data_IF_078145490583
#
_entry.id   IF_078145490583
#
_cell.length_a   1.000
_cell.length_b   1.000
_cell.length_c   1.000
_cell.angle_alpha   90.00
_cell.angle_beta   90.00
_cell.angle_gamma   90.00
#
_symmetry.space_group_name_H-M   'P 1'
#
loop_
_entity.id
_entity.type
_entity.pdbx_description
1 polymer ?
#
# COMPACT_ATOMS: atom_id res chain seq x y z
N UNK A 1 -36.05 61.55 -33.11
CA UNK A 1 -37.29 60.61 -33.56
C UNK A 1 -36.89 59.61 -32.33
N UNK A 2 -37.64 59.39 -31.69
CA UNK A 2 -39.08 58.64 -31.39
C UNK A 2 -38.13 57.28 -30.66
N UNK A 3 -38.62 56.58 -30.03
CA UNK A 3 -39.20 56.95 -28.75
C UNK A 3 -38.69 55.21 -28.22
N UNK A 4 -39.05 55.59 -26.65
CA UNK A 4 -39.07 54.70 -25.31
C UNK A 4 -40.21 53.54 -25.13
N UNK A 5 -40.07 52.66 -24.91
CA UNK A 5 -41.15 51.74 -23.88
C UNK A 5 -41.00 50.67 -23.21
N UNK A 6 -40.85 51.47 -21.92
CA UNK A 6 -40.80 50.36 -20.92
C UNK A 6 -42.35 49.36 -21.15
N UNK A 7 -42.34 48.18 -20.33
CA UNK A 7 -43.68 47.66 -20.17
C UNK A 7 -43.07 46.85 -18.61
N UNK A 8 -43.71 47.87 -17.32
CA UNK A 8 -44.09 47.53 -16.15
C UNK A 8 -45.65 46.98 -16.27
N UNK A 9 -45.79 46.03 -15.72
CA UNK A 9 -47.34 46.04 -14.80
C UNK A 9 -47.27 44.76 -14.10
N UNK A 10 -47.97 44.68 -13.28
CA UNK A 10 -47.98 43.85 -11.44
C UNK A 10 -49.36 43.20 -11.68
N UNK A 11 -49.46 42.43 -10.86
CA UNK A 11 -50.18 41.63 -9.93
C UNK A 11 -51.71 41.18 -9.88
N UNK A 12 -51.91 40.12 -9.53
CA UNK A 12 -53.20 39.67 -9.01
C UNK A 12 -52.75 38.27 -7.89
N UNK A 13 -53.01 39.16 -6.63
CA UNK A 13 -53.17 38.70 -5.89
C UNK A 13 -54.23 37.85 -5.29
N UNK A 14 -54.36 36.29 -4.77
CA UNK A 14 -55.93 35.31 -4.19
C UNK A 14 -54.72 35.10 -2.81
N UNK A 15 -55.41 35.37 -1.80
CA UNK A 15 -54.99 35.01 -0.33
C UNK A 15 -56.46 34.03 0.09
N UNK A 16 -55.88 33.31 1.46
CA UNK A 16 -56.58 32.99 2.41
C UNK A 16 -57.71 32.07 2.53
N UNK A 17 -57.16 30.72 2.71
CA UNK A 17 -58.23 29.97 4.01
C UNK A 17 -57.30 29.35 5.40
N UNK A 18 -57.31 29.80 6.31
CA UNK A 18 -56.58 29.62 7.30
C UNK A 18 -57.31 28.09 7.59
N UNK A 19 -56.63 27.17 8.87
CA UNK A 19 -56.85 26.04 9.27
C UNK A 19 -55.80 25.19 9.67
N UNK A 20 -55.25 25.26 10.62
CA UNK A 20 -55.94 24.74 12.27
C UNK A 20 -54.96 23.28 12.17
N UNK A 21 -54.29 23.25 13.47
CA UNK A 21 -53.01 22.22 13.96
C UNK A 21 -53.90 21.03 14.01
N UNK A 22 -52.79 20.10 13.06
CA UNK A 22 -52.65 18.59 13.70
C UNK A 22 -51.63 17.80 13.20
N UNK A 23 -50.55 18.58 13.98
CA UNK A 23 -49.01 17.73 13.86
C UNK A 23 -49.53 16.21 14.52
N UNK A 24 -49.38 15.31 13.17
CA UNK A 24 -49.38 13.68 13.57
C UNK A 24 -48.09 13.50 13.91
N UNK A 25 -47.26 13.89 14.64
CA UNK A 25 -46.24 12.81 15.17
C UNK A 25 -46.43 11.42 14.93
N UNK A 26 -46.33 10.76 13.53
CA UNK A 26 -46.16 9.89 12.89
C UNK A 26 -44.48 9.65 13.87
N UNK A 27 -44.31 9.13 14.68
CA UNK A 27 -43.02 8.56 16.00
C UNK A 27 -43.10 6.91 15.12
N UNK A 28 -42.58 7.11 13.55
CA UNK A 28 -41.77 5.31 13.17
C UNK A 28 -40.45 5.58 14.23
N UNK A 29 -40.35 5.53 15.28
CA UNK A 29 -39.32 4.66 16.05
C UNK A 29 -39.67 3.41 15.31
N UNK A 30 -38.38 3.36 14.13
CA UNK A 30 -37.55 2.01 13.44
C UNK A 30 -36.85 1.91 14.94
N UNK A 31 -36.76 1.07 15.59
CA UNK A 31 -36.03 0.97 16.95
C UNK A 31 -35.23 0.06 15.99
N UNK A 32 -33.44 0.67 15.52
CA UNK A 32 -32.77 0.03 15.08
C UNK A 32 -32.38 -0.91 16.62
N UNK A 33 -32.40 -2.21 16.28
CA UNK A 33 -32.35 -3.16 17.33
C UNK A 33 -30.54 -2.77 17.73
N UNK A 34 -30.35 -2.51 19.11
CA UNK A 34 -29.11 -2.64 19.48
C UNK A 34 -27.82 -3.38 18.47
N UNK A 35 -28.11 -4.56 17.77
CA UNK A 35 -27.87 -5.29 16.86
C UNK A 35 -26.63 -4.55 15.76
N UNK A 36 -27.66 -3.31 15.39
CA UNK A 36 -26.81 -2.68 13.88
C UNK A 36 -26.08 -1.79 14.23
N UNK A 37 -25.44 -1.77 15.08
CA UNK A 37 -24.18 -1.05 15.72
C UNK A 37 -22.76 -1.04 16.44
N UNK A 38 -23.40 -2.23 16.50
CA UNK A 38 -22.10 -3.64 17.03
C UNK A 38 -21.31 -4.08 16.03
N UNK A 39 -21.73 -4.28 15.00
CA UNK A 39 -20.60 -4.83 13.88
C UNK A 39 -19.52 -4.66 13.56
N UNK A 40 -19.05 -3.28 13.53
CA UNK A 40 -18.01 -2.36 13.03
C UNK A 40 -16.93 -2.78 14.25
N UNK A 41 -17.57 -2.83 15.27
CA UNK A 41 -17.08 -2.84 16.77
C UNK A 41 -16.04 -4.06 17.16
N UNK A 42 -16.97 -5.37 16.41
CA UNK A 42 -16.75 -6.87 16.24
C UNK A 42 -16.04 -7.61 15.37
N UNK A 43 -15.18 -6.80 14.48
CA UNK A 43 -14.14 -7.32 13.68
C UNK A 43 -12.77 -6.67 13.45
N UNK A 44 -11.63 -7.44 13.38
CA UNK A 44 -10.87 -6.47 12.59
C UNK A 44 -10.76 -7.02 11.00
N UNK A 45 -10.55 -5.95 10.29
CA UNK A 45 -10.20 -5.34 8.95
C UNK A 45 -8.60 -5.59 8.32
N UNK A 46 -8.25 -6.65 7.76
CA UNK A 46 -7.00 -6.55 7.29
C UNK A 46 -7.32 -6.82 5.32
N UNK A 47 -6.58 -5.83 4.49
CA UNK A 47 -7.02 -5.66 3.20
C UNK A 47 -5.47 -5.28 2.56
N UNK A 48 -5.14 -6.08 1.45
CA UNK A 48 -3.95 -5.49 0.89
C UNK A 48 -4.03 -5.69 -0.88
N UNK A 49 -3.40 -4.74 -1.24
CA UNK A 49 -3.85 -5.17 -2.40
C UNK A 49 -2.09 -4.42 -3.35
N UNK A 50 -0.92 -5.22 -4.43
CA UNK A 50 0.11 -4.44 -5.25
C UNK A 50 -0.68 -5.31 -6.39
N UNK A 51 0.43 -4.34 -7.15
CA UNK A 51 0.72 -4.55 -8.39
C UNK A 51 1.24 -5.78 -8.86
N UNK A 52 2.84 -5.47 -8.36
CA UNK A 52 3.79 -6.46 -8.91
C UNK A 52 4.68 -6.74 -7.85
N UNK A 53 5.68 -7.76 -7.78
CA UNK A 53 6.78 -8.13 -6.86
C UNK A 53 7.67 -8.86 -7.81
N UNK A 54 9.11 -8.66 -7.53
CA UNK A 54 9.71 -9.78 -8.03
C UNK A 54 10.54 -10.04 -6.85
N UNK A 55 10.53 -11.65 -6.98
CA UNK A 55 11.25 -12.33 -5.91
C UNK A 55 11.78 -13.61 -6.41
N UNK A 56 12.74 -14.40 -5.73
CA UNK A 56 13.38 -15.54 -5.88
C UNK A 56 12.53 -16.68 -4.77
N UNK A 57 12.08 -17.42 -5.88
CA UNK A 57 11.23 -18.79 -4.75
C UNK A 57 12.29 -19.54 -4.14
N UNK A 58 13.74 -19.90 -4.53
CA UNK A 58 14.73 -20.16 -3.88
C UNK A 58 15.29 -19.20 -2.60
N UNK A 59 14.81 -18.46 -2.65
CA UNK A 59 15.81 -18.05 -1.06
C UNK A 59 16.72 -17.12 -1.12
N UNK A 60 17.07 -16.32 -2.94
CA UNK A 60 18.32 -15.68 -2.58
C UNK A 60 17.46 -14.27 -3.08
N UNK A 61 18.31 -13.42 -2.35
CA UNK A 61 18.26 -11.83 -1.66
C UNK A 61 17.83 -11.07 -2.35
N UNK A 62 17.18 -11.41 -3.40
CA UNK A 62 16.44 -10.49 -4.77
C UNK A 62 15.43 -10.24 -4.27
N UNK A 63 14.43 -9.05 -3.55
CA UNK A 63 12.78 -8.58 -3.33
C UNK A 63 12.94 -7.54 -4.10
N UNK A 64 12.31 -7.38 -5.21
CA UNK A 64 11.94 -5.54 -5.63
C UNK A 64 10.72 -4.85 -4.80
N UNK A 65 10.83 -5.78 -3.71
CA UNK A 65 9.03 -4.81 -3.26
C UNK A 65 8.01 -4.65 -3.58
N UNK A 66 7.20 -4.32 -3.27
CA UNK A 66 5.54 -4.49 -4.06
C UNK A 66 4.95 -3.17 -4.47
N UNK A 67 4.76 -3.00 -5.83
CA UNK A 67 4.72 -1.71 -6.27
C UNK A 67 3.04 -1.59 -6.40
N UNK A 68 2.79 0.23 -6.07
CA UNK A 68 1.34 0.65 -5.77
C UNK A 68 0.32 -0.47 -4.78
N UNK A 69 1.22 -0.25 -3.97
CA UNK A 69 0.65 -0.93 -2.49
C UNK A 69 0.01 -0.11 -1.44
N UNK A 70 -1.54 -0.70 -2.13
CA UNK A 70 -2.44 -0.63 -0.95
C UNK A 70 -2.63 -1.21 0.37
N UNK A 71 -2.44 -1.04 1.81
CA UNK A 71 -3.34 -1.88 2.85
C UNK A 71 -3.97 -1.14 4.10
N UNK A 72 -4.74 -1.81 4.25
CA UNK A 72 -5.81 -1.84 5.56
C UNK A 72 -5.09 -2.38 7.11
N UNK A 73 -3.70 -1.61 7.35
CA UNK A 73 -3.15 -2.54 8.47
C UNK A 73 -3.83 -2.61 9.38
N UNK A 74 -4.97 -3.95 9.92
CA UNK A 74 -5.54 -4.53 11.27
C UNK A 74 -6.27 -3.23 11.88
N UNK A 75 -7.37 -3.49 11.79
CA UNK A 75 -7.91 -2.39 12.26
C UNK A 75 -9.44 -2.89 12.47
N UNK A 76 -10.33 -1.97 13.47
CA UNK A 76 -12.05 -2.30 13.76
C UNK A 76 -13.12 -1.02 13.29
N UNK A 77 -12.05 -0.79 12.28
CA UNK A 77 -12.83 0.77 11.84
C UNK A 77 -13.39 0.19 10.58
N UNK A 78 -14.80 0.37 10.11
CA UNK A 78 -15.59 0.57 8.54
C UNK A 78 -15.04 1.51 7.77
N UNK A 79 -15.29 1.58 6.94
CA UNK A 79 -15.28 2.95 5.87
C UNK A 79 -13.87 3.23 5.74
N UNK A 80 -12.72 2.66 5.98
CA UNK A 80 -11.63 2.67 5.47
C UNK A 80 -11.27 2.36 4.14
N UNK A 81 -10.73 3.71 3.58
CA UNK A 81 -9.67 3.34 2.03
C UNK A 81 -8.59 3.64 1.98
N UNK A 82 -7.52 2.89 1.76
CA UNK A 82 -6.01 3.44 1.50
C UNK A 82 -6.07 2.48 -0.40
N UNK A 83 -5.71 3.26 -1.66
CA UNK A 83 -5.09 3.84 -2.75
C UNK A 83 -4.00 3.51 -2.88
N UNK A 84 -3.30 3.37 -3.78
CA UNK A 84 -1.87 3.61 -3.93
C UNK A 84 -2.00 3.53 -5.99
N UNK A 85 -1.33 3.96 -6.44
CA UNK A 85 -1.17 3.77 -7.97
C UNK A 85 0.54 4.45 -8.62
N UNK A 86 0.92 3.89 -9.75
CA UNK A 86 1.83 3.54 -10.11
C UNK A 86 1.90 4.03 -11.48
N UNK A 87 2.50 5.08 -12.10
CA UNK A 87 1.78 5.31 -13.96
C UNK A 87 2.73 4.14 -14.55
N UNK A 88 3.99 4.10 -14.07
CA UNK A 88 5.26 2.60 -14.93
C UNK A 88 6.01 2.23 -14.16
N UNK A 89 6.01 1.26 -14.05
CA UNK A 89 8.18 0.60 -13.73
C UNK A 89 8.95 -0.06 -14.78
N UNK A 90 9.68 0.36 -15.18
CA UNK A 90 11.02 0.21 -15.48
C UNK A 90 12.06 -1.16 -14.34
N UNK A 91 12.24 -2.16 -14.87
CA UNK A 91 13.57 -2.89 -13.91
C UNK A 91 14.67 -2.85 -14.77
N UNK A 92 15.63 -2.53 -14.23
CA UNK A 92 17.24 -2.79 -14.70
C UNK A 92 17.33 -3.56 -15.93
N UNK A 93 18.05 -2.60 -16.80
CA UNK A 93 18.39 -3.48 -17.71
C UNK A 93 17.34 -3.37 -19.43
N UNK A 94 15.65 -2.64 -18.64
CA UNK A 94 14.80 -2.73 -20.03
C UNK A 94 13.96 -4.17 -19.92
N UNK A 95 14.51 -4.97 -19.33
CA UNK A 95 14.05 -6.39 -19.29
C UNK A 95 12.36 -6.96 -19.07
N UNK A 96 11.82 -5.36 -18.32
CA UNK A 96 10.54 -5.78 -17.53
C UNK A 96 10.12 -4.33 -17.59
N UNK A 97 8.92 -4.20 -18.41
CA UNK A 97 8.47 -2.84 -17.86
C UNK A 97 6.79 -3.43 -17.73
N UNK A 98 6.51 -2.14 -16.75
CA UNK A 98 4.78 -2.94 -16.16
C UNK A 98 4.24 -1.18 -16.66
N UNK A 99 2.92 -1.42 -17.06
CA UNK A 99 2.10 0.32 -17.31
C UNK A 99 1.59 0.28 -16.30
N UNK A 100 0.46 1.16 -16.10
CA UNK A 100 -0.27 1.88 -14.78
C UNK A 100 -0.33 1.14 -13.96
N UNK A 101 -0.12 1.08 -12.52
CA UNK A 101 -0.71 0.07 -11.63
C UNK A 101 -2.04 1.10 -10.98
N UNK A 102 -2.75 0.50 -10.17
CA UNK A 102 -3.73 0.84 -9.33
C UNK A 102 -4.01 -0.25 -8.45
N UNK A 103 -4.42 0.01 -6.84
CA UNK A 103 -4.54 -0.41 -5.89
C UNK A 103 -5.75 0.03 -5.11
N UNK A 104 -6.54 -0.85 -4.31
CA UNK A 104 -7.62 -0.27 -3.48
C UNK A 104 -7.68 -1.65 -2.18
N UNK A 105 -7.26 -0.87 -1.08
CA UNK A 105 -8.09 -1.61 0.09
C UNK A 105 -9.00 -0.86 0.93
N UNK A 106 -10.47 -1.40 1.19
CA UNK A 106 -11.32 -1.13 2.15
C UNK A 106 -11.90 -1.55 3.15
N UNK A 107 -12.59 -1.41 4.24
CA UNK A 107 -13.05 -1.65 5.31
C UNK A 107 -14.56 -1.65 4.92
N UNK A 108 -15.82 -2.29 4.95
CA UNK A 108 -17.27 -1.88 4.60
C UNK A 108 -17.83 -2.00 5.55
N UNK A 109 -18.64 -1.20 6.21
CA UNK A 109 -20.36 -1.85 6.79
C UNK A 109 -21.30 -2.23 6.48
N UNK A 110 -21.97 -2.92 6.46
CA UNK A 110 -22.89 -3.67 5.42
C UNK A 110 -24.34 -3.58 6.69
N UNK A 111 -25.42 -3.73 6.13
CA UNK A 111 -26.66 -3.34 6.79
C UNK A 111 -26.71 -4.78 8.13
N UNK A 112 -26.50 -5.76 7.12
CA UNK A 112 -25.72 -6.83 8.29
C UNK A 112 -24.76 -7.73 8.87
N UNK A 113 -23.58 -6.97 8.60
CA UNK A 113 -22.58 -7.11 9.09
C UNK A 113 -20.74 -6.19 8.08
N UNK A 114 -20.21 -6.81 7.82
CA UNK A 114 -19.26 -6.19 7.10
C UNK A 114 -18.18 -7.23 6.50
N UNK A 115 -17.44 -6.34 5.52
CA UNK A 115 -16.37 -6.74 4.40
C UNK A 115 -15.19 -6.08 4.28
N UNK A 116 -14.24 -6.71 4.21
CA UNK A 116 -13.14 -6.37 3.39
C UNK A 116 -12.97 -6.83 2.13
N UNK A 117 -12.32 -5.74 1.54
CA UNK A 117 -11.98 -5.70 0.06
C UNK A 117 -11.10 -4.76 -0.46
N UNK A 118 -10.17 -6.21 -1.02
CA UNK A 118 -8.84 -5.07 -1.61
C UNK A 118 -8.74 -5.58 -3.61
N UNK A 119 -9.04 -4.76 -3.97
CA UNK A 119 -8.85 -4.24 -5.84
C UNK A 119 -6.92 -4.51 -6.40
N UNK A 120 -6.62 -4.71 -7.49
CA UNK A 120 -5.57 -4.19 -8.29
C UNK A 120 -6.26 -4.41 -9.50
N UNK A 121 -5.97 -3.24 -10.08
CA UNK A 121 -5.54 -3.12 -11.91
C UNK A 121 -4.30 -2.87 -12.44
N UNK A 122 -3.77 -3.25 -13.06
CA UNK A 122 -2.29 -3.43 -13.81
C UNK A 122 -2.04 -3.69 -15.56
N UNK A 123 -1.63 -2.24 -15.97
CA UNK A 123 -1.73 -2.27 -17.08
C UNK A 123 -1.01 -3.26 -17.90
N UNK A 124 -0.39 -2.69 -19.02
CA UNK A 124 0.07 -3.73 -19.70
C UNK A 124 1.62 -3.87 -19.03
N UNK A 125 2.30 -5.50 -19.64
CA UNK A 125 3.29 -6.01 -18.95
C UNK A 125 3.88 -6.38 -19.80
N UNK A 126 5.10 -5.72 -20.09
CA UNK A 126 6.25 -6.39 -21.59
C UNK A 126 7.27 -7.26 -20.95
N UNK A 127 7.74 -8.62 -20.98
CA UNK A 127 9.04 -8.90 -20.93
C UNK A 127 9.72 -9.27 -22.32
N UNK A 128 11.01 -8.56 -22.34
CA UNK A 128 11.81 -8.70 -23.29
C UNK A 128 12.78 -9.54 -23.18
N UNK A 129 12.94 -10.57 -24.04
CA UNK A 129 13.95 -11.18 -23.91
C UNK A 129 15.42 -11.01 -25.49
N UNK A 130 16.33 -10.80 -24.89
CA UNK A 130 17.39 -10.28 -26.14
C UNK A 130 17.86 -11.02 -27.06
N UNK A 131 17.05 -10.99 -28.34
CA UNK A 131 17.27 -12.11 -29.63
C UNK A 131 16.28 -13.17 -29.70
N UNK A 132 15.50 -13.03 -28.95
CA UNK A 132 14.27 -14.34 -28.68
C UNK A 132 12.74 -13.89 -29.26
N UNK A 133 12.81 -12.39 -28.25
CA UNK A 133 11.11 -11.33 -28.77
C UNK A 133 10.73 -10.71 -27.21
N UNK A 134 9.73 -10.36 -27.49
CA UNK A 134 8.72 -9.83 -26.02
C UNK A 134 7.52 -10.55 -25.53
N UNK A 135 7.36 -10.88 -24.54
CA UNK A 135 6.25 -11.31 -23.82
C UNK A 135 4.87 -9.89 -23.45
N UNK A 136 4.16 -9.66 -24.34
CA UNK A 136 2.82 -8.86 -23.62
C UNK A 136 1.90 -9.47 -22.81
N UNK A 137 1.86 -8.70 -22.06
CA UNK A 137 0.23 -9.12 -21.23
C UNK A 137 -0.22 -8.07 -20.90
N UNK A 138 -1.72 -7.88 -21.24
CA UNK A 138 -2.41 -7.13 -21.26
C UNK A 138 -3.90 -6.76 -20.62
N UNK A 139 -3.90 -5.83 -19.94
CA UNK A 139 -4.45 -5.80 -18.95
C UNK A 139 -5.07 -6.22 -17.70
N UNK A 140 -4.61 -6.50 -16.30
CA UNK A 140 -5.00 -7.37 -15.40
C UNK A 140 -5.95 -7.02 -14.32
N UNK A 141 -6.87 -7.62 -13.73
CA UNK A 141 -7.66 -7.16 -12.86
C UNK A 141 -7.89 -8.19 -11.81
N UNK A 142 -7.37 -8.28 -10.61
CA UNK A 142 -7.67 -8.61 -9.14
C UNK A 142 -8.25 -8.44 -8.51
N UNK A 143 -9.35 -9.33 -7.68
CA UNK A 143 -10.10 -9.05 -6.65
C UNK A 143 -10.36 -10.03 -5.13
N UNK A 144 -9.86 -9.20 -4.26
CA UNK A 144 -10.33 -10.34 -3.35
C UNK A 144 -11.27 -10.04 -2.28
N UNK A 145 -12.23 -10.59 -1.54
CA UNK A 145 -13.39 -10.18 -0.68
C UNK A 145 -13.49 -11.13 0.42
N UNK A 146 -13.29 -10.57 1.71
CA UNK A 146 -13.68 -11.37 3.06
C UNK A 146 -14.67 -10.75 3.77
N UNK A 147 -15.86 -11.22 4.13
CA UNK A 147 -17.27 -11.27 4.39
C UNK A 147 -17.86 -11.56 5.54
N UNK A 148 -18.62 -10.98 5.89
CA UNK A 148 -19.59 -11.41 7.50
C UNK A 148 -20.87 -10.59 7.49
N UNK A 149 -21.82 -11.49 7.05
CA UNK A 149 -23.13 -11.17 7.04
C UNK A 149 -24.30 -12.83 7.65
N UNK A 150 -25.42 -12.34 8.17
CA UNK A 150 -26.32 -12.87 8.62
C UNK A 150 -25.31 -14.55 9.45
N UNK A 151 -25.06 -14.09 11.04
CA UNK A 151 -24.14 -15.05 11.19
C UNK A 151 -22.62 -15.71 10.87
N UNK A 152 -22.74 -15.56 9.60
CA UNK A 152 -22.14 -16.31 8.40
C UNK A 152 -20.21 -15.84 7.71
N UNK A 153 -19.68 -16.45 8.31
CA UNK A 153 -18.03 -15.96 7.30
C UNK A 153 -18.31 -16.51 5.75
N UNK A 154 -17.79 -15.38 4.67
CA UNK A 154 -17.73 -15.67 3.65
C UNK A 154 -16.52 -15.42 3.03
N UNK A 155 -16.00 -15.93 1.16
CA UNK A 155 -14.99 -15.51 1.17
C UNK A 155 -15.06 -15.35 -0.30
N UNK A 156 -14.75 -14.12 -1.50
CA UNK A 156 -14.71 -14.33 -2.79
C UNK A 156 -13.43 -13.89 -3.65
N UNK A 157 -13.02 -14.50 -4.66
CA UNK A 157 -11.51 -13.90 -5.26
C UNK A 157 -12.33 -13.45 -6.31
N UNK A 158 -11.58 -12.66 -7.74
CA UNK A 158 -11.45 -13.12 -9.07
C UNK A 158 -10.05 -12.31 -9.68
N UNK A 159 -10.11 -12.86 -10.84
CA UNK A 159 -9.01 -12.78 -11.63
C UNK A 159 -9.51 -12.26 -13.11
N UNK A 160 -9.49 -10.88 -13.82
CA UNK A 160 -9.31 -10.86 -14.95
C UNK A 160 -8.31 -10.55 -15.63
N UNK A 161 -8.35 -11.05 -17.33
CA UNK A 161 -7.03 -10.88 -18.08
C UNK A 161 -7.54 -10.59 -19.40
N UNK A 162 -7.10 -9.16 -20.00
CA UNK A 162 -7.48 -8.89 -21.15
C UNK A 162 -7.02 -9.81 -22.01
N UNK A 163 -5.62 -10.13 -21.75
CA UNK A 163 -5.38 -10.68 -23.07
C UNK A 163 -3.29 -11.25 -22.79
N UNK A 164 -3.19 -12.01 -23.77
CA UNK A 164 -1.41 -12.57 -23.64
C UNK A 164 -0.97 -12.94 -24.98
N UNK A 165 -0.07 -12.21 -25.45
CA UNK A 165 0.65 -12.17 -27.15
C UNK A 165 1.98 -12.18 -26.65
N UNK A 166 2.74 -12.98 -27.36
CA UNK A 166 4.23 -12.87 -27.89
C UNK A 166 4.34 -12.50 -29.08
N UNK A 167 5.49 -11.89 -29.17
CA UNK A 167 6.23 -11.20 -30.36
C UNK A 167 7.59 -11.79 -30.05
N UNK A 168 7.72 -12.50 -31.29
CA UNK A 168 8.66 -13.74 -31.72
C UNK A 168 9.37 -12.82 -33.12
N UNK A 169 10.68 -12.31 -33.26
CA UNK A 169 11.13 -12.02 -34.24
C UNK A 169 10.67 -10.85 -34.78
N UNK A 170 9.43 -10.19 -33.87
CA UNK A 170 8.53 -9.12 -34.77
C UNK A 170 7.16 -9.31 -35.10
N UNK A 171 7.27 -10.42 -34.73
CA UNK A 171 5.64 -11.02 -35.52
C UNK A 171 4.68 -11.27 -33.73
N UNK A 172 3.46 -10.96 -34.05
CA UNK A 172 2.90 -11.14 -32.83
C UNK A 172 2.29 -12.54 -33.60
N UNK A 173 2.38 -13.76 -32.45
CA UNK A 173 2.22 -15.02 -32.31
C UNK A 173 0.77 -15.17 -31.03
N UNK A 174 -0.10 -15.48 -31.93
CA UNK A 174 -1.29 -15.46 -30.71
C UNK A 174 -0.92 -16.43 -30.11
N UNK A 175 -1.26 -16.81 -28.94
CA UNK A 175 -1.27 -17.69 -27.93
C UNK A 175 -2.18 -18.55 -27.80
N UNK A 176 -2.32 -19.59 -27.99
CA UNK A 176 -3.17 -20.75 -28.28
C UNK A 176 -4.15 -20.37 -26.19
N UNK A 177 -4.92 -19.42 -26.17
CA UNK A 177 -5.17 -19.31 -24.63
C UNK A 177 -6.05 -18.16 -24.87
N UNK A 178 -6.91 -18.52 -24.05
CA UNK A 178 -8.49 -17.97 -24.43
C UNK A 178 -8.30 -17.68 -22.65
N UNK A 179 -8.49 -15.82 -22.49
CA UNK A 179 -8.64 -16.04 -21.17
C UNK A 179 -10.29 -16.35 -20.39
N UNK A 180 -11.16 -16.69 -20.97
CA UNK A 180 -12.39 -17.48 -20.03
C UNK A 180 -11.81 -18.39 -19.94
N UNK A 181 -10.97 -19.38 -20.64
CA UNK A 181 -10.98 -20.88 -20.33
C UNK A 181 -9.22 -21.39 -18.95
N UNK A 182 -9.69 -20.35 -18.60
CA UNK A 182 -8.10 -20.46 -17.34
C UNK A 182 -8.60 -20.96 -16.13
N UNK A 183 -7.97 -22.16 -15.86
CA UNK A 183 -8.43 -22.90 -14.58
C UNK A 183 -6.81 -22.25 -13.46
N UNK A 184 -7.29 -22.59 -12.17
CA UNK A 184 -6.48 -22.05 -11.43
C UNK A 184 -5.70 -22.52 -11.12
N UNK A 185 -4.06 -22.68 -11.28
CA UNK A 185 -2.91 -23.36 -10.98
C UNK A 185 -2.55 -23.71 -12.51
N UNK A 186 -3.42 -23.65 -13.67
CA UNK A 186 -2.92 -24.27 -15.22
C UNK A 186 -1.44 -23.18 -15.35
N UNK A 187 -0.69 -23.85 -15.77
CA UNK A 187 1.06 -23.54 -16.35
C UNK A 187 1.21 -23.54 -17.62
N UNK A 188 1.49 -22.49 -18.51
CA UNK A 188 2.03 -21.69 -19.84
C UNK A 188 3.37 -21.93 -19.94
N UNK A 189 3.76 -22.72 -20.99
CA UNK A 189 5.55 -22.39 -21.02
C UNK A 189 5.66 -21.78 -21.92
N UNK A 190 6.38 -21.04 -22.40
CA UNK A 190 6.94 -20.09 -23.52
C UNK A 190 8.48 -20.23 -24.01
N UNK A 191 8.57 -21.61 -24.66
CA UNK A 191 9.98 -21.82 -24.87
C UNK A 191 11.02 -20.51 -24.98
N UNK A 192 12.10 -21.17 -23.74
CA UNK A 192 13.05 -19.43 -23.95
C UNK A 192 12.63 -18.37 -23.28
N UNK A 193 11.67 -18.00 -22.87
CA UNK A 193 11.10 -16.49 -22.38
C UNK A 193 10.70 -16.72 -21.02
N UNK A 194 9.32 -17.42 -20.83
CA UNK A 194 8.92 -17.48 -19.44
C UNK A 194 7.79 -19.06 -18.80
N UNK A 195 7.58 -19.16 -18.21
CA UNK A 195 6.96 -19.40 -17.16
C UNK A 195 5.65 -19.07 -16.73
N UNK A 196 4.50 -19.56 -17.56
CA UNK A 196 2.97 -18.19 -16.50
C UNK A 196 2.45 -19.45 -15.65
N UNK A 197 1.89 -19.00 -14.53
CA UNK A 197 1.42 -19.62 -13.59
C UNK A 197 0.03 -18.80 -13.69
N UNK A 198 -1.63 -19.40 -13.73
CA UNK A 198 -2.27 -18.42 -13.20
C UNK A 198 -2.69 -19.21 -12.10
N UNK A 199 -2.50 -18.06 -10.61
CA UNK A 199 -2.75 -18.38 -9.45
C UNK A 199 -4.61 -18.63 -8.77
N UNK A 200 -4.27 -19.27 -7.94
CA UNK A 200 -5.81 -19.66 -7.64
C UNK A 200 -6.12 -18.32 -6.69
N UNK A 201 -7.68 -18.38 -6.13
CA UNK A 201 -8.04 -17.66 -5.03
C UNK A 201 -7.95 -18.64 -3.87
N UNK A 202 -6.76 -18.76 -3.13
CA UNK A 202 -6.91 -19.58 -1.93
C UNK A 202 -7.92 -18.98 -0.72
N UNK A 203 -8.96 -18.96 -0.76
CA UNK A 203 -9.71 -18.86 0.75
C UNK A 203 -10.05 -20.15 1.41
N UNK A 204 -10.04 -19.51 2.98
CA UNK A 204 -10.02 -20.21 4.05
C UNK A 204 -11.36 -19.48 4.86
N UNK A 205 -12.55 -19.84 5.00
CA UNK A 205 -13.86 -19.74 5.99
C UNK A 205 -13.56 -20.39 7.17
N UNK A 206 -14.06 -20.11 8.48
CA UNK A 206 -13.80 -20.73 9.55
C UNK A 206 -15.20 -20.06 10.60
N UNK A 207 -14.92 -20.58 11.26
CA UNK A 207 -16.74 -20.08 12.63
C UNK A 207 -15.96 -18.54 12.99
N UNK A 208 -14.89 -17.80 13.23
CA UNK A 208 -14.56 -16.20 13.12
C UNK A 208 -13.45 -15.91 12.23
N UNK A 209 -13.55 -16.29 11.40
CA UNK A 209 -12.58 -16.30 10.23
C UNK A 209 -12.76 -16.12 8.26
N UNK A 210 -12.50 -15.04 7.71
CA UNK A 210 -12.78 -15.46 6.07
C UNK A 210 -11.37 -14.46 6.17
N UNK A 211 -10.84 -15.23 5.17
CA UNK A 211 -9.64 -14.72 4.58
C UNK A 211 -9.47 -15.12 2.87
N UNK A 212 -9.42 -14.14 1.98
CA UNK A 212 -9.11 -14.58 1.04
C UNK A 212 -7.60 -14.32 0.10
N UNK A 213 -7.33 -14.84 -0.26
CA UNK A 213 -5.70 -14.28 -1.09
C UNK A 213 -6.29 -14.64 -3.06
N UNK A 214 -5.95 -13.86 -3.56
CA UNK A 214 -6.19 -13.60 -4.73
C UNK A 214 -4.83 -13.29 -5.65
N UNK A 215 -4.62 -14.15 -6.89
CA UNK A 215 -2.94 -13.80 -7.19
C UNK A 215 -3.36 -14.18 -8.68
N UNK A 216 -3.60 -12.57 -9.81
CA UNK A 216 -3.74 -13.33 -10.79
C UNK A 216 -2.39 -14.06 -11.84
N UNK A 217 -1.63 -13.86 -11.92
CA UNK A 217 -0.33 -14.51 -12.47
C UNK A 217 0.86 -14.32 -11.66
N UNK A 218 1.85 -15.31 -12.10
CA UNK A 218 3.44 -15.24 -11.74
C UNK A 218 3.81 -15.59 -12.85
N UNK A 219 5.04 -14.99 -13.29
CA UNK A 219 5.61 -15.05 -14.52
C UNK A 219 7.38 -15.77 -13.94
N UNK A 220 7.28 -16.64 -13.99
CA UNK A 220 9.05 -17.27 -13.78
C UNK A 220 9.92 -16.91 -15.60
N UNK A 221 11.10 -16.40 -15.33
CA UNK A 221 11.61 -15.74 -16.42
C UNK A 221 12.29 -16.54 -16.63
N UNK A 222 12.72 -16.74 -17.77
CA UNK A 222 13.65 -18.10 -17.93
C UNK A 222 14.67 -17.73 -19.16
N UNK A 223 14.39 -16.49 -19.79
CA UNK A 223 15.25 -15.79 -21.21
C UNK A 223 16.48 -15.24 -20.07
N UNK A 224 17.75 -15.26 -20.70
CA UNK A 224 19.31 -14.70 -20.42
C UNK A 224 18.17 -13.06 -19.67
N UNK A 225 19.41 -12.56 -18.91
CA UNK A 225 19.63 -11.30 -18.66
C UNK A 225 19.27 -11.07 -16.94
N UNK A 226 19.14 -9.75 -16.56
CA UNK A 226 19.29 -9.73 -15.27
C UNK A 226 18.17 -10.60 -14.32
N UNK A 227 16.91 -10.55 -15.09
CA UNK A 227 15.55 -11.48 -14.33
C UNK A 227 15.75 -13.21 -14.65
N UNK A 228 16.66 -13.75 -15.32
CA UNK A 228 16.86 -14.97 -15.44
C UNK A 228 16.62 -15.74 -13.79
N UNK A 229 15.34 -16.88 -13.72
CA UNK A 229 15.11 -17.51 -12.68
C UNK A 229 14.52 -16.90 -11.83
N UNK A 230 13.97 -15.51 -11.77
CA UNK A 230 13.28 -14.52 -10.63
C UNK A 230 11.72 -15.01 -11.11
N UNK A 231 10.93 -14.85 -10.49
CA UNK A 231 9.40 -14.72 -10.44
C UNK A 231 9.26 -13.24 -10.11
N UNK A 232 8.09 -13.28 -11.22
CA UNK A 232 7.17 -11.77 -10.84
C UNK A 232 5.95 -12.61 -10.71
N UNK A 233 5.43 -11.71 -9.69
CA UNK A 233 3.85 -11.59 -9.16
C UNK A 233 3.58 -10.76 -9.37
N UNK A 234 2.34 -10.64 -10.26
CA UNK A 234 1.35 -9.75 -10.88
C UNK A 234 -0.19 -9.78 -10.22
N UNK A 235 -0.62 -8.74 -9.80
CA UNK A 235 -2.00 -8.36 -9.50
C UNK A 235 -2.36 -9.60 -8.16
N UNK A 236 -1.89 -9.05 -7.10
CA UNK A 236 -2.01 -9.56 -5.99
C UNK A 236 -3.01 -8.76 -5.06
N UNK A 237 -4.16 -9.33 -4.56
CA UNK A 237 -5.07 -9.26 -3.63
C UNK A 237 -5.54 -9.69 -2.50
N UNK A 238 -5.35 -9.53 -1.29
CA UNK A 238 -5.59 -10.03 -0.38
C UNK A 238 -6.38 -9.75 0.71
N UNK A 239 -7.29 -10.46 1.09
CA UNK A 239 -8.30 -9.93 2.15
C UNK A 239 -8.27 -10.84 3.50
N UNK A 240 -8.67 -10.76 4.96
CA UNK A 240 -9.27 -10.93 5.94
C UNK A 240 -9.77 -9.86 7.06
N UNK A 241 -11.02 -10.85 7.04
CA UNK A 241 -11.96 -10.52 8.18
C UNK A 241 -12.11 -11.35 9.32
N UNK A 242 -11.77 -10.66 10.69
CA UNK A 242 -11.76 -11.98 12.08
C UNK A 242 -12.37 -11.38 12.83
N UNK A 243 -13.16 -12.05 13.83
CA UNK A 243 -13.77 -11.83 14.85
C UNK A 243 -12.22 -11.13 16.13
N UNK A 244 -13.08 -9.88 16.85
CA UNK A 244 -11.50 -9.23 17.90
C UNK A 244 -11.43 -10.33 18.62
N UNK A 245 -10.43 -10.68 18.87
CA UNK A 245 -9.84 -11.56 20.20
C UNK A 245 -10.26 -10.63 21.82
N UNK A 246 -10.31 -11.37 22.47
CA UNK A 246 -10.14 -10.89 24.14
C UNK A 246 -9.20 -10.68 24.66
N UNK A 247 -7.95 -10.59 24.40
CA UNK A 247 -6.70 -10.37 24.91
C UNK A 247 -6.18 -9.22 23.91
N UNK A 248 -7.11 -7.95 23.46
CA UNK A 248 -6.83 -7.30 22.80
C UNK A 248 -6.08 -7.63 21.32
N UNK A 249 -5.12 -6.10 21.18
CA UNK A 249 -4.40 -5.92 19.87
C UNK A 249 -3.15 -5.69 19.84
N UNK A 250 -2.05 -5.56 18.93
CA UNK A 250 -1.44 -5.07 18.43
C UNK A 250 -1.03 -4.97 16.72
N UNK A 251 -0.51 -3.60 16.37
CA UNK A 251 -0.18 -3.12 14.78
C UNK A 251 0.74 -2.35 14.79
N UNK A 252 1.22 -1.69 13.27
CA UNK A 252 2.35 -0.93 13.42
C UNK A 252 2.59 -1.71 11.87
N UNK A 253 3.75 -1.00 11.56
CA UNK A 253 4.89 -1.35 10.57
C UNK A 253 6.32 -0.59 10.65
N UNK A 254 7.12 -1.04 10.12
CA UNK A 254 8.67 -0.48 9.29
C UNK A 254 8.44 -0.71 8.21
N UNK A 255 8.86 0.65 7.73
CA UNK A 255 8.49 0.90 6.17
C UNK A 255 10.41 1.33 5.94
N UNK A 256 10.60 1.05 4.96
CA UNK A 256 12.23 2.01 4.64
C UNK A 256 12.60 3.07 3.72
N UNK A 257 11.00 2.69 2.80
CA UNK A 257 10.80 4.60 2.04
C UNK A 257 9.37 4.37 1.43
N UNK A 258 9.45 5.46 0.82
CA UNK A 258 8.19 5.83 0.03
C UNK A 258 8.58 7.37 -0.73
N UNK A 259 7.93 7.73 -1.66
CA UNK A 259 8.07 8.93 -1.91
C UNK A 259 6.80 9.19 -2.68
N UNK A 260 6.50 10.86 -2.61
CA UNK A 260 5.11 11.67 -3.11
C UNK A 260 5.48 12.37 -3.56
N UNK A 261 5.59 12.17 -5.25
CA UNK A 261 5.70 13.08 -6.28
C UNK A 261 5.21 13.87 -6.99
N UNK A 262 5.15 14.95 -7.17
CA UNK A 262 4.40 16.02 -8.00
C UNK A 262 3.09 16.34 -6.70
N UNK A 263 2.95 16.61 -5.55
CA UNK A 263 2.21 17.48 -4.62
C UNK A 263 1.48 15.76 -4.47
N UNK A 264 2.00 15.19 -4.48
CA UNK A 264 1.01 13.26 -4.33
C UNK A 264 0.19 12.96 -5.36
N UNK A 265 0.57 13.68 -6.14
CA UNK A 265 -0.04 12.95 -8.04
C UNK A 265 0.82 11.69 -8.45
N UNK A 266 1.87 11.61 -7.86
CA UNK A 266 2.55 10.24 -8.48
C UNK A 266 3.11 9.92 -7.12
N UNK A 267 2.92 8.64 -6.64
CA UNK A 267 3.75 7.55 -5.43
C UNK A 267 4.40 6.22 -5.92
N UNK A 268 5.52 6.49 -4.93
CA UNK A 268 6.10 4.79 -4.96
C UNK A 268 5.76 4.45 -3.91
N UNK A 269 5.26 2.58 -4.35
CA UNK A 269 5.02 2.08 -3.45
C UNK A 269 6.15 2.08 -1.97
N UNK A 270 5.47 1.31 -0.78
CA UNK A 270 6.13 1.25 0.87
C UNK A 270 7.72 -0.13 0.24
N UNK A 271 8.77 0.55 0.26
CA UNK A 271 10.02 -0.12 -0.05
C UNK A 271 10.34 -0.93 1.46
N UNK A 272 10.72 -2.01 1.33
CA UNK A 272 10.64 -3.16 2.92
C UNK A 272 9.96 -2.93 3.43
N UNK A 273 8.47 -2.74 3.29
CA UNK A 273 7.43 -2.78 4.43
C UNK A 273 7.26 -4.25 4.70
N UNK A 274 7.37 -3.88 6.43
CA UNK A 274 6.70 -4.75 7.32
C UNK A 274 5.52 -4.66 8.11
N UNK A 275 4.65 -5.40 7.89
CA UNK A 275 3.44 -5.04 8.47
C UNK A 275 3.47 -5.79 10.38
N UNK A 276 3.16 -5.24 11.77
CA UNK A 276 2.96 -6.04 12.54
C UNK A 276 1.16 -6.89 12.58
N UNK A 277 1.69 -8.03 12.49
CA UNK A 277 -0.04 -8.93 13.02
C UNK A 277 -0.87 -8.01 13.68
N UNK A 278 -1.92 -8.47 13.71
CA UNK A 278 -3.33 -8.20 14.35
C UNK A 278 -2.60 -9.04 15.60
N UNK A 279 -2.49 -10.30 15.52
CA UNK A 279 -2.79 -11.57 16.68
C UNK A 279 -1.06 -11.40 17.23
N UNK A 280 -0.74 -10.21 17.23
CA UNK A 280 1.24 -10.08 17.47
C UNK A 280 1.57 -11.22 16.31
N UNK A 281 3.37 -11.52 16.46
CA UNK A 281 4.35 -12.18 16.24
C UNK A 281 4.50 -13.27 16.88
N UNK A 282 3.95 -13.29 18.39
CA UNK A 282 4.62 -14.68 19.76
C UNK A 282 5.87 -13.85 19.74
N UNK A 283 6.78 -12.86 19.86
CA UNK A 283 7.68 -11.98 19.89
C UNK A 283 8.42 -12.36 18.83
N UNK A 284 8.36 -13.02 17.92
CA UNK A 284 9.67 -13.39 16.55
C UNK A 284 9.59 -12.09 15.78
N UNK A 285 10.34 -11.75 15.55
CA UNK A 285 10.79 -10.43 14.22
C UNK A 285 10.61 -11.07 12.95
N UNK A 286 9.16 -10.26 12.24
CA UNK A 286 9.13 -10.80 11.29
C UNK A 286 10.12 -9.38 10.63
N UNK A 287 10.57 -9.81 8.96
CA UNK A 287 11.28 -9.04 8.38
C UNK A 287 11.27 -8.99 6.67
N UNK A 288 11.04 -8.23 6.80
CA UNK A 288 10.89 -7.67 4.72
C UNK A 288 12.26 -6.93 4.48
N UNK A 289 12.63 -7.76 3.64
CA UNK A 289 14.23 -7.25 3.39
C UNK A 289 13.92 -6.89 1.45
N UNK A 290 14.70 -5.86 0.78
CA UNK A 290 14.73 -5.79 -0.46
C UNK A 290 16.47 -5.40 -0.75
N UNK A 291 17.27 -5.79 -1.97
CA UNK A 291 18.27 -5.16 -2.37
C UNK A 291 18.65 -4.41 -2.37
N UNK A 292 17.25 -3.53 -2.93
CA UNK A 292 17.21 -2.17 -3.40
C UNK A 292 16.18 -1.41 -4.66
N UNK A 293 16.24 -0.22 -4.73
CA UNK A 293 15.43 0.50 -5.58
C UNK A 293 15.62 1.30 -5.91
N UNK A 294 15.80 1.59 -7.60
CA UNK A 294 15.57 2.67 -8.17
C UNK A 294 14.34 3.30 -8.62
N UNK A 295 14.17 4.22 -8.15
CA UNK A 295 12.73 4.93 -8.35
C UNK A 295 12.67 4.96 -10.02
N UNK A 296 11.85 4.68 -10.85
CA UNK A 296 11.68 5.14 -12.53
C UNK A 296 11.30 6.36 -12.81
N UNK A 297 12.06 7.59 -13.63
CA UNK A 297 11.35 8.51 -13.44
C UNK A 297 11.85 9.67 -12.23
N UNK A 298 12.82 9.31 -11.91
CA UNK A 298 13.11 10.34 -10.08
C UNK A 298 14.94 9.49 -10.02
N UNK A 299 15.86 10.92 -10.08
CA UNK A 299 16.77 10.61 -9.65
C UNK A 299 17.21 9.86 -8.39
N UNK A 300 16.27 8.74 -7.83
CA UNK A 300 16.28 8.62 -6.48
C UNK A 300 16.60 7.09 -6.41
N UNK A 301 17.89 6.56 -5.73
CA UNK A 301 18.19 4.98 -5.64
C UNK A 301 17.66 4.65 -4.27
N UNK A 302 17.27 4.04 -3.57
CA UNK A 302 17.47 3.40 -1.88
C UNK A 302 18.74 1.95 -2.41
N UNK A 303 19.30 1.75 -1.48
CA UNK A 303 20.22 0.62 -1.23
C UNK A 303 19.74 -0.82 -0.53
N UNK A 304 19.99 -1.56 -0.61
CA UNK A 304 19.47 -2.53 0.78
C UNK A 304 18.55 -2.19 2.08
N UNK A 305 17.43 -2.96 2.13
CA UNK A 305 16.55 -1.83 2.56
C UNK A 305 15.87 -3.10 3.31
N UNK A 306 15.05 -2.81 4.74
CA UNK A 306 14.21 -3.66 5.76
C UNK A 306 13.25 -3.22 6.33
N UNK A 307 12.25 -3.19 6.61
CA UNK A 307 11.31 -3.66 7.85
C UNK A 307 11.24 -4.73 8.44
N UNK A 308 10.70 -4.40 9.80
CA UNK A 308 10.88 -5.37 10.31
C UNK A 308 9.54 -5.34 11.88
N UNK A 309 9.07 -6.15 12.32
CA UNK A 309 7.45 -5.69 12.79
C UNK A 309 7.72 -7.48 14.09
N UNK A 310 7.83 -6.78 15.60
CA UNK A 310 7.47 -7.45 16.80
C UNK A 310 6.40 -7.42 17.31
N UNK A 311 5.52 -8.46 17.71
CA UNK A 311 4.70 -8.06 18.58
C UNK A 311 4.15 -9.09 19.49
N UNK A 312 3.79 -9.15 20.76
CA UNK A 312 3.35 -9.94 21.85
C UNK A 312 2.16 -9.70 22.26
N UNK A 313 0.91 -10.59 22.39
CA UNK A 313 -0.60 -10.41 23.38
C UNK A 313 -0.27 -11.20 24.62
N UNK A 314 -1.40 -10.44 25.26
CA UNK A 314 -1.47 -11.00 26.97
C UNK A 314 -1.70 -9.51 27.60
N UNK A 315 -1.47 -9.73 28.79
CA UNK A 315 -1.47 -8.69 30.37
C UNK A 315 -0.81 -7.37 29.78
N UNK A 316 0.52 -7.57 28.83
CA UNK A 316 1.39 -6.68 28.75
C UNK A 316 1.44 -6.60 27.11
N UNK A 317 0.48 -6.38 27.00
CA UNK A 317 0.92 -6.50 25.27
C UNK A 317 2.04 -5.41 24.37
N UNK A 318 2.89 -5.73 23.68
CA UNK A 318 3.91 -4.79 22.89
C UNK A 318 3.89 -5.06 21.35
N UNK A 319 3.83 -3.83 20.91
CA UNK A 319 4.43 -3.79 19.41
C UNK A 319 5.45 -3.04 19.51
N UNK A 320 6.78 -3.18 18.62
CA UNK A 320 7.71 -2.80 17.99
C UNK A 320 8.16 -3.11 16.48
N UNK A 321 8.25 -2.06 15.81
CA UNK A 321 8.43 -1.86 14.46
C UNK A 321 10.37 -0.95 14.44
N UNK A 322 10.61 -1.29 13.19
CA UNK A 322 12.10 -1.17 12.55
C UNK A 322 12.11 -0.55 11.53
N UNK A 323 12.83 0.27 10.80
CA UNK A 323 13.09 0.26 9.32
C UNK A 323 14.32 0.68 9.06
N UNK A 324 15.23 0.06 8.47
CA UNK A 324 16.52 0.05 7.74
C UNK A 324 16.73 0.39 6.45
N UNK A 325 18.06 0.96 6.16
CA UNK A 325 18.24 1.43 4.52
C UNK A 325 19.45 1.40 4.88
N UNK A 326 20.47 1.01 3.91
CA UNK A 326 21.74 0.64 3.89
C UNK A 326 22.59 2.01 3.18
N UNK A 327 21.69 2.36 2.21
CA UNK A 327 21.94 3.70 1.80
C UNK A 327 20.90 4.29 0.75
N UNK A 328 20.65 5.34 0.53
CA UNK A 328 20.15 6.34 -0.49
C UNK A 328 21.27 7.30 -1.34
N UNK A 329 20.57 7.28 -2.29
CA UNK A 329 21.31 8.66 -3.19
C UNK A 329 20.18 9.36 -4.07
N UNK A 330 20.08 10.57 -3.77
CA UNK A 330 18.51 11.21 -3.81
C UNK A 330 18.94 11.86 -5.23
N UNK A 331 20.15 12.30 -5.46
CA UNK A 331 20.49 13.33 -6.54
C UNK A 331 21.90 13.23 -6.40
N UNK A 332 22.76 13.33 -7.29
CA UNK A 332 24.20 13.15 -8.25
C UNK A 332 24.62 13.90 -6.89
N UNK A 333 24.37 14.96 -5.89
CA UNK A 333 24.75 16.02 -4.78
C UNK A 333 24.07 15.63 -3.44
N UNK A 334 23.40 15.07 -3.39
CA UNK A 334 23.01 14.37 -2.06
C UNK A 334 22.68 12.57 -1.56
N UNK A 335 23.55 11.84 -1.02
CA UNK A 335 24.12 10.57 -0.84
C UNK A 335 23.78 10.62 0.92
N UNK A 336 23.06 9.92 1.22
CA UNK A 336 22.89 9.26 2.55
C UNK A 336 22.99 7.65 2.88
N UNK A 337 24.15 7.48 3.73
CA UNK A 337 24.25 6.23 4.56
C UNK A 337 23.10 5.92 5.32
N UNK A 338 23.72 4.85 5.75
CA UNK A 338 22.64 3.99 6.92
C UNK A 338 21.70 5.10 7.52
N UNK A 339 20.59 4.20 7.34
CA UNK A 339 19.66 5.36 7.97
C UNK A 339 18.36 4.00 8.85
N UNK A 340 18.52 3.93 10.23
CA UNK A 340 17.92 3.36 11.05
C UNK A 340 16.75 3.87 11.97
N UNK A 341 15.52 3.80 12.40
CA UNK A 341 14.39 3.79 12.80
C UNK A 341 13.51 2.51 13.65
N UNK A 342 13.36 3.34 14.77
CA UNK A 342 12.29 2.12 15.33
C UNK A 342 10.97 3.21 16.29
N UNK A 343 10.09 2.51 16.45
CA UNK A 343 8.70 2.91 17.22
C UNK A 343 8.55 1.19 17.93
N UNK A 344 8.18 1.91 19.28
CA UNK A 344 7.75 0.66 20.16
C UNK A 344 6.42 1.68 21.40
N UNK A 345 5.93 0.35 21.60
CA UNK A 345 4.37 0.79 22.72
C UNK A 345 4.69 -0.54 23.21
N UNK A 346 4.40 -0.17 24.51
CA UNK A 346 4.06 -1.37 25.79
C UNK A 346 2.85 -0.79 26.58
N UNK A 347 2.52 -1.95 26.73
CA UNK A 347 1.00 -1.61 27.78
C UNK A 347 1.29 -2.11 28.98
N UNK A 348 1.21 -1.99 29.82
CA UNK A 348 1.71 -1.88 31.45
C UNK A 348 0.84 -1.26 32.17
N UNK A 349 -0.26 -2.52 33.32
CA UNK A 349 -0.73 -1.60 34.16
C UNK A 349 -1.84 -0.48 33.46
N UNK A 350 -2.23 -0.74 32.65
CA UNK A 350 -3.54 0.15 31.98
C UNK A 350 -2.92 1.50 31.00
N UNK A 351 -1.46 1.84 31.85
CA UNK A 351 -0.75 2.77 31.03
C UNK A 351 0.32 2.46 30.09
N UNK A 352 0.26 3.23 28.99
CA UNK A 352 1.33 3.17 27.42
C UNK A 352 2.32 3.60 27.61
N UNK A 353 3.29 2.83 27.56
CA UNK A 353 5.00 3.10 27.13
C UNK A 353 5.22 3.96 26.38
N UNK A 354 5.45 4.66 25.17
CA UNK A 354 6.07 4.90 23.78
C UNK A 354 7.15 5.40 23.58
N UNK A 355 8.09 4.71 23.27
CA UNK A 355 9.40 4.82 22.94
C UNK A 355 9.67 4.76 21.55
N UNK A 356 10.65 5.84 20.72
CA UNK A 356 11.06 5.66 19.29
C UNK A 356 12.56 6.33 19.10
N UNK A 357 13.53 6.23 18.35
CA UNK A 357 14.69 6.44 17.80
C UNK A 357 14.93 6.52 16.77
N UNK A 358 15.83 7.26 16.02
CA UNK A 358 16.44 7.69 14.78
C UNK A 358 18.11 7.33 14.99
N UNK A 359 18.83 6.72 13.71
CA UNK A 359 20.02 6.61 13.98
C UNK A 359 20.12 7.08 12.34
N UNK A 360 21.75 7.96 11.90
CA UNK A 360 22.28 8.25 10.69
C UNK A 360 23.58 7.93 10.67
N UNK A 361 24.02 7.30 9.61
CA UNK A 361 25.60 6.66 10.39
C UNK A 361 26.25 7.79 9.26
N UNK A 362 25.79 8.66 7.95
CA UNK A 362 26.36 9.30 7.07
C UNK A 362 25.64 10.17 5.95
N UNK A 363 26.15 11.42 6.04
CA UNK A 363 25.18 12.19 4.92
C UNK A 363 26.42 12.87 4.00
N UNK A 364 26.23 12.90 2.83
CA UNK A 364 26.93 14.04 2.12
C UNK A 364 26.25 14.75 1.01
N UNK A 365 26.20 16.06 1.25
CA UNK A 365 25.45 17.32 0.02
C UNK A 365 26.57 17.65 0.03
N UNK A 366 26.53 18.60 -1.62
CA UNK A 366 27.21 19.42 -2.31
C UNK A 366 28.48 18.63 -1.88
N UNK A 367 28.77 17.33 -1.79
CA UNK A 367 30.51 16.87 -1.78
C UNK A 367 31.15 17.10 -0.25
N UNK A 368 29.91 17.75 0.33
CA UNK A 368 30.72 17.74 1.82
C UNK A 368 29.78 17.08 2.83
N UNK A 369 30.53 16.51 4.31
CA UNK A 369 30.02 15.91 5.02
C UNK A 369 29.52 16.30 6.07
N UNK A 370 27.89 16.65 6.05
CA UNK A 370 26.91 16.96 6.67
C UNK A 370 26.42 15.89 7.82
N UNK A 371 27.28 14.91 8.23
CA UNK A 371 26.16 13.97 9.47
C UNK A 371 26.39 14.36 10.74
N UNK A 372 27.24 15.40 11.18
CA UNK A 372 27.00 15.70 12.29
C UNK A 372 26.00 17.01 12.84
N UNK A 373 25.91 18.37 11.18
CA UNK A 373 24.42 18.74 11.48
C UNK A 373 23.65 17.57 11.64
N UNK A 374 23.25 17.26 10.79
CA UNK A 374 22.05 15.97 10.63
C UNK A 374 21.93 15.39 12.12
N UNK A 375 22.90 14.62 13.11
CA UNK A 375 22.68 14.35 14.03
C UNK A 375 22.36 15.50 15.46
N UNK A 376 22.75 16.40 14.91
CA UNK A 376 22.18 17.56 15.88
C UNK A 376 20.93 17.95 15.70
N UNK A 377 20.19 17.86 14.36
CA UNK A 377 19.21 18.41 14.62
C UNK A 377 18.40 17.31 14.87
N UNK A 378 18.48 15.40 14.47
CA UNK A 378 17.89 14.81 14.89
C UNK A 378 17.53 14.68 16.39
N UNK A 379 18.32 15.19 17.22
CA UNK A 379 18.45 15.32 18.58
C UNK A 379 17.20 16.41 19.17
N UNK A 380 17.42 17.85 18.34
CA UNK A 380 16.73 18.98 18.45
C UNK A 380 15.64 18.90 18.12
N UNK A 381 15.38 17.92 16.97
CA UNK A 381 14.26 17.71 16.08
C UNK A 381 13.55 19.09 15.12
N UNK A 382 14.81 19.58 14.74
CA UNK A 382 15.06 20.87 13.91
C UNK A 382 14.99 20.28 12.09
N UNK A 383 14.29 20.92 11.24
CA UNK A 383 14.94 20.99 9.97
C UNK A 383 16.10 21.78 9.31
N UNK A 384 16.23 21.01 8.24
CA UNK A 384 17.82 21.73 7.92
C UNK A 384 17.22 21.90 6.32
N UNK A 385 17.83 23.02 5.90
CA UNK A 385 17.66 23.15 4.29
C UNK A 385 18.99 23.10 3.59
N UNK A 386 19.54 22.85 2.96
CA UNK A 386 20.80 22.57 2.12
C UNK A 386 20.40 23.17 1.02
N UNK A 387 20.44 24.54 0.12
CA UNK A 387 20.23 25.67 -0.16
C UNK A 387 20.49 24.82 -1.96
N UNK A 388 19.37 24.83 -2.82
CA UNK A 388 20.04 24.28 -3.91
C UNK A 388 19.47 23.02 -4.29
N UNK A 389 19.21 22.05 -3.06
CA UNK A 389 19.21 20.37 -2.59
C UNK A 389 17.70 20.17 -2.11
N UNK A 390 17.56 20.56 -0.92
CA UNK A 390 16.93 19.64 -0.25
C UNK A 390 16.57 20.40 1.21
N UNK A 391 15.27 19.97 1.56
CA UNK A 391 14.98 20.83 3.48
C UNK A 391 14.83 18.94 3.95
N UNK A 392 15.71 18.90 4.85
CA UNK A 392 15.77 17.48 5.31
C UNK A 392 14.75 17.87 6.71
N UNK A 393 13.74 17.03 7.23
CA UNK A 393 13.14 16.92 8.34
C UNK A 393 13.35 15.75 9.21
N UNK A 394 14.45 15.60 9.71
CA UNK A 394 15.16 14.78 10.88
C UNK A 394 13.66 14.30 11.56
N UNK A 395 13.57 13.00 12.29
CA UNK A 395 12.59 12.41 13.59
C UNK A 395 11.28 13.68 13.48
N UNK A 396 10.96 12.79 12.57
CA UNK A 396 9.12 13.40 12.30
C UNK A 396 8.50 12.43 13.76
N UNK A 397 8.27 12.69 15.14
CA UNK A 397 7.75 11.63 15.70
C UNK A 397 5.94 12.69 16.15
N UNK A 398 4.90 11.44 15.68
CA UNK A 398 3.75 11.81 16.22
C UNK A 398 3.23 10.77 17.20
N UNK A 399 3.35 11.51 18.09
CA UNK A 399 2.32 10.33 19.55
C UNK A 399 0.88 10.22 19.63
N UNK A 400 0.13 9.32 19.58
CA UNK A 400 -1.03 9.44 20.12
C UNK A 400 -1.31 8.37 21.42
N UNK A 401 -2.90 8.19 22.14
CA UNK A 401 -2.37 7.83 22.84
C UNK A 401 -2.54 6.21 23.27
N UNK A 402 -2.49 5.65 22.12
CA UNK A 402 -1.92 4.07 21.90
C UNK A 402 -1.25 3.54 21.19
N UNK A 403 -0.55 4.87 20.29
CA UNK A 403 0.60 4.61 18.87
C UNK A 403 1.94 5.62 19.45
N UNK A 404 2.36 5.32 18.18
CA UNK A 404 3.56 6.12 18.09
C UNK A 404 3.79 5.64 16.50
N UNK A 405 4.37 6.54 15.61
CA UNK A 405 4.85 6.96 14.56
C UNK A 405 6.46 7.73 14.81
N UNK A 406 7.21 7.25 13.43
CA UNK A 406 8.35 8.12 13.50
C UNK A 406 8.75 8.00 12.30
N UNK A 407 9.11 9.53 11.64
CA UNK A 407 9.78 8.85 10.58
C UNK A 407 11.25 9.34 10.21
N UNK A 408 12.12 8.75 10.10
CA UNK A 408 13.66 8.43 10.33
C UNK A 408 13.98 10.26 9.68
N UNK A 409 14.24 10.09 7.90
CA UNK A 409 14.48 11.33 7.20
C UNK A 409 12.76 11.79 6.56
N UNK A 410 12.50 13.04 6.74
CA UNK A 410 11.93 13.16 5.23
C UNK A 410 12.05 14.40 4.86
N UNK A 411 12.61 13.98 3.58
CA UNK A 411 13.11 15.03 2.17
C UNK A 411 12.18 15.61 1.16
N UNK A 412 12.26 16.99 1.50
CA UNK A 412 11.52 17.23 0.02
C UNK A 412 12.53 18.36 -0.28
N UNK A 413 12.49 17.72 -2.02
CA UNK A 413 13.79 18.53 -2.84
C UNK A 413 13.27 19.72 -3.31
N UNK A 414 14.45 20.74 -3.39
CA UNK A 414 13.46 21.96 -3.72
C UNK A 414 13.98 22.46 -5.31
N UNK A 415 14.91 21.53 -5.73
CA UNK A 415 15.52 22.02 -7.30
C UNK A 415 14.84 20.48 -7.86
N UNK A 416 13.46 21.15 -8.42
CA UNK A 416 13.18 20.19 -10.23
C UNK A 416 12.46 21.70 -10.59
N UNK A 417 12.56 21.75 -11.94
CA UNK A 417 11.70 23.14 -12.76
C UNK A 417 10.42 23.37 -12.54
N UNK A 418 9.98 22.56 -11.87
CA UNK A 418 8.56 22.82 -11.39
C UNK A 418 7.72 22.90 -10.27
N UNK A 419 6.38 23.74 -10.25
CA UNK A 419 6.19 24.46 -9.06
C UNK A 419 5.63 23.09 -7.84
N UNK A 420 5.89 21.88 -8.07
CA UNK A 420 5.11 20.97 -7.26
C UNK A 420 5.99 20.15 -6.49
N UNK A 421 5.87 19.76 -5.23
CA UNK A 421 6.72 19.68 -4.25
C UNK A 421 7.14 18.30 -4.42
N UNK A 422 7.94 17.74 -3.96
CA UNK A 422 8.59 16.32 -4.10
C UNK A 422 9.17 15.73 -2.92
N UNK A 423 8.33 14.93 -1.78
CA UNK A 423 8.46 14.38 -0.41
C UNK A 423 9.14 12.71 -0.77
N UNK A 424 10.18 12.71 -0.44
CA UNK A 424 11.01 11.41 0.18
C UNK A 424 10.81 10.78 1.58
N UNK A 425 9.95 9.69 2.40
CA UNK A 425 10.30 9.50 3.70
C UNK A 425 11.35 8.33 3.94
N UNK A 426 11.70 8.30 4.75
CA UNK A 426 12.40 7.62 4.78
C UNK A 426 13.10 6.44 6.32
N UNK A 427 12.74 5.72 6.40
CA UNK A 427 12.72 4.55 7.54
C UNK A 427 11.93 5.40 8.38
N UNK A 428 10.64 4.95 8.38
CA UNK A 428 9.07 5.22 8.87
C UNK A 428 8.89 3.61 9.71
N UNK A 429 8.53 3.93 11.02
CA UNK A 429 8.03 2.91 11.85
C UNK A 429 6.88 3.54 12.58
N UNK A 430 6.06 2.36 12.46
CA UNK A 430 4.94 2.99 13.17
C UNK A 430 4.50 1.50 14.38
N UNK A 431 4.25 1.79 15.78
CA UNK A 431 3.50 0.76 16.19
C UNK A 431 2.43 1.39 17.25
N UNK A 432 1.95 0.39 17.86
CA UNK A 432 0.24 0.57 18.44
C UNK A 432 -0.17 -0.74 19.39
N UNK A 433 -0.85 -0.37 20.67
CA UNK A 433 -1.20 -1.53 21.33
C UNK A 433 -2.34 -1.17 21.47
N UNK A 434 -3.65 -2.04 21.62
CA UNK A 434 -5.00 -1.81 22.07
C UNK A 434 -5.32 -2.63 23.29
#
# INVERSE_FOLDING_TARGET
MRATSKVVATLAATALTVGGLAAATTSATGATSPSDRASAKRFNFISSAYGTRVYNKNGDLVDSGRTAWSLIACTSKTGKTDRDHLAKVELPGGQLSIGPVTTKARSVETKNGAKSVSTTKVGAIVLKASGIGSLKIEGLTGTSESSYANGKYAQKGSVDLLGIKAVLAGIEVPLPFNPDDINPGQEFLIPGLAKLRFLDNNGRVGSNVASNNSVALEIKVLTGGPLKGQTVRVGYARTKLEGIPKHGRVGGYGEAAHSELLDGVVSTGRVGYQKLSCTGTNGKWERNSVAGLKVPGAPVRIGAASGQARGTLGKSPVAHTRARIADVKLTNNLKIGAIESYAKVTKKNGKYKKTSGVSVLRVRAGGENVTKQINKAIKNQKSITIPGIAKITPNVVKKKKRSISVTGLKITLLDVAKPLSSAIYLANSEAKAK
#
